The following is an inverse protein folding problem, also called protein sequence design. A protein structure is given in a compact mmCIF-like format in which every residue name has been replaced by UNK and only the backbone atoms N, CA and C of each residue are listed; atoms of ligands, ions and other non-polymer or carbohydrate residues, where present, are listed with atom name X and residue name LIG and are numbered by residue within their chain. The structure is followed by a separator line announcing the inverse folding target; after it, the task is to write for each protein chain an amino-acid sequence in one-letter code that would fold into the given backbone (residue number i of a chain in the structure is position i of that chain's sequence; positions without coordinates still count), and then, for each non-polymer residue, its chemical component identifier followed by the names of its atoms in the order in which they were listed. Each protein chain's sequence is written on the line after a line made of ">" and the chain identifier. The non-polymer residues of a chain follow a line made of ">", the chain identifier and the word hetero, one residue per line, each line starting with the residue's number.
data_IF_635223063526
#
_entry.id   IF_635223063526
#
_cell.length_a   1.000
_cell.length_b   1.000
_cell.length_c   1.000
_cell.angle_alpha   90.00
_cell.angle_beta   90.00
_cell.angle_gamma   90.00
#
_symmetry.space_group_name_H-M   'P 1'
#
loop_
_entity.id
_entity.type
_entity.pdbx_description
1 polymer ?
#
# COMPACT_ATOMS: atom_id res chain seq x y z
N UNK A 1 -2.99 3.61 9.88
CA UNK A 1 -1.84 2.93 8.83
C UNK A 1 -2.82 1.67 7.90
N UNK A 2 -4.08 0.36 8.94
CA UNK A 2 -4.39 -0.42 8.16
C UNK A 2 -5.87 -0.05 7.87
N UNK A 3 -6.06 0.98 8.67
CA UNK A 3 -7.46 2.10 8.25
C UNK A 3 -7.55 2.77 7.22
N UNK A 4 -6.17 3.48 7.11
CA UNK A 4 -5.79 4.22 5.58
C UNK A 4 -5.94 3.28 4.55
N UNK A 5 -5.13 1.81 4.48
CA UNK A 5 -5.13 1.72 3.23
C UNK A 5 -7.09 1.16 3.08
N UNK A 6 -7.44 1.19 3.66
CA UNK A 6 -8.71 0.10 3.83
C UNK A 6 -8.43 -1.45 3.29
N UNK A 7 -8.00 -1.82 3.65
CA UNK A 7 -7.37 -3.34 3.19
C UNK A 7 -8.53 -4.35 3.90
N UNK A 8 -9.87 -4.73 2.98
CA UNK A 8 -10.44 -5.44 3.35
C UNK A 8 -10.30 -7.31 2.30
N UNK A 9 -10.83 -8.02 3.22
CA UNK A 9 -10.65 -9.50 2.90
C UNK A 9 -10.72 -9.96 1.35
N UNK A 10 -11.99 -9.13 1.03
CA UNK A 10 -12.57 -9.23 -0.18
C UNK A 10 -11.29 -8.82 -1.77
N UNK A 11 -10.42 -8.15 -1.82
CA UNK A 11 -9.94 -7.66 -2.14
C UNK A 11 -9.05 -8.07 -3.04
N UNK A 12 -9.02 -8.01 -4.65
CA UNK A 12 -8.59 -9.18 -5.36
C UNK A 12 -6.81 -8.48 -5.46
N UNK A 13 -5.92 -9.38 -6.16
CA UNK A 13 -4.70 -8.82 -6.30
C UNK A 13 -4.80 -7.53 -7.76
N UNK A 14 -5.52 -7.14 -8.18
CA UNK A 14 -5.93 -5.95 -8.66
C UNK A 14 -5.93 -4.95 -7.49
N UNK A 15 -6.98 -5.06 -7.07
CA UNK A 15 -7.03 -4.07 -5.88
C UNK A 15 -6.41 -3.80 -5.20
N UNK A 16 -5.87 -4.33 -4.70
CA UNK A 16 -4.31 -4.29 -3.95
C UNK A 16 -3.02 -4.02 -4.42
N UNK A 17 -3.07 -3.87 -5.78
CA UNK A 17 -1.91 -2.82 -6.83
C UNK A 17 -2.60 -1.47 -6.59
N UNK A 18 -4.11 -1.38 -7.15
CA UNK A 18 -4.57 -0.07 -6.82
C UNK A 18 -4.27 0.82 -5.76
N UNK A 19 -4.68 0.14 -4.83
CA UNK A 19 -4.43 1.27 -3.43
C UNK A 19 -3.13 1.04 -3.35
N UNK A 20 -2.24 0.41 -3.31
CA UNK A 20 -0.68 0.60 -3.19
C UNK A 20 -0.58 2.05 -4.11
N UNK A 21 -0.79 1.96 -5.52
CA UNK A 21 -0.48 2.74 -5.97
C UNK A 21 -0.94 4.35 -5.32
N UNK A 22 -2.35 4.33 -5.44
CA UNK A 22 -3.25 5.26 -4.32
C UNK A 22 -2.15 5.69 -3.60
N UNK A 23 -2.09 5.03 -2.47
CA UNK A 23 -1.19 5.53 -1.33
C UNK A 23 0.20 5.77 -1.42
N UNK A 24 1.01 5.58 -2.23
CA UNK A 24 2.11 5.40 -2.74
C UNK A 24 2.27 7.16 -3.40
N UNK A 25 1.08 7.62 -4.54
CA UNK A 25 0.49 8.72 -4.86
C UNK A 25 1.19 9.89 -3.77
N UNK A 26 0.02 9.87 -2.93
CA UNK A 26 0.05 10.81 -1.47
C UNK A 26 1.08 10.93 -1.20
N UNK A 27 2.07 9.66 -0.56
CA UNK A 27 2.73 9.50 0.37
C UNK A 27 4.46 9.16 -0.05
N UNK A 28 4.70 9.06 -1.00
CA UNK A 28 5.80 8.95 -1.68
C UNK A 28 7.16 9.24 -0.95
N UNK A 29 8.24 9.18 -0.49
CA UNK A 29 8.93 10.16 -0.03
C UNK A 29 9.79 11.33 -1.15
N UNK A 30 10.00 10.60 -1.89
CA UNK A 30 9.95 11.79 -3.47
C UNK A 30 9.39 12.87 -3.35
N UNK A 31 7.77 12.69 -3.04
CA UNK A 31 7.30 13.49 -3.44
C UNK A 31 6.85 14.67 -2.09
N UNK A 32 7.20 14.32 -0.95
CA UNK A 32 7.48 14.98 0.15
C UNK A 32 8.66 15.88 0.55
N UNK A 33 8.81 16.83 1.26
CA UNK A 33 9.79 17.33 1.89
C UNK A 33 11.10 16.07 2.38
N UNK A 34 11.98 17.04 2.41
CA UNK A 34 13.21 15.94 2.84
C UNK A 34 13.12 16.29 4.35
N UNK A 35 12.04 16.85 5.56
CA UNK A 35 12.09 16.73 6.28
C UNK A 35 10.99 15.20 6.83
N UNK A 36 10.19 14.83 5.81
CA UNK A 36 9.25 14.51 6.02
C UNK A 36 9.34 12.86 5.49
N UNK A 37 10.79 12.61 4.90
CA UNK A 37 10.93 11.62 4.16
C UNK A 37 11.08 10.04 4.42
N UNK A 38 12.13 11.15 5.85
CA UNK A 38 12.31 9.39 7.04
C UNK A 38 10.59 8.40 7.33
N UNK A 39 10.19 9.87 7.66
CA UNK A 39 8.58 9.05 8.14
C UNK A 39 7.74 8.85 6.90
N UNK A 40 7.56 9.32 5.60
CA UNK A 40 7.10 8.67 4.55
C UNK A 40 8.06 7.29 4.50
N UNK A 41 8.63 7.27 4.39
CA UNK A 41 9.55 5.98 4.22
C UNK A 41 8.93 4.63 4.77
N UNK A 42 9.21 4.94 5.98
CA UNK A 42 8.34 4.12 7.15
C UNK A 42 6.99 3.51 6.68
N UNK A 43 5.97 4.57 6.57
CA UNK A 43 4.90 4.44 6.47
C UNK A 43 4.72 3.92 4.72
N UNK A 44 5.53 3.94 3.76
CA UNK A 44 5.52 3.14 2.70
C UNK A 44 6.26 1.89 2.63
N UNK A 45 7.01 1.66 3.48
CA UNK A 45 7.42 0.43 4.22
C UNK A 45 5.95 -0.89 4.77
N UNK A 46 5.91 -0.34 5.83
CA UNK A 46 4.72 -0.82 6.37
C UNK A 46 3.46 -1.31 5.66
N UNK A 47 2.90 -0.37 4.96
CA UNK A 47 1.99 -0.14 3.33
C UNK A 47 2.15 -1.52 2.74
N UNK A 48 3.55 -1.33 2.51
CA UNK A 48 4.09 -1.81 1.38
C UNK A 48 3.93 -3.91 1.63
N UNK A 49 4.42 -3.74 2.86
CA UNK A 49 4.50 -5.13 3.93
C UNK A 49 3.31 -5.82 4.12
N UNK A 50 2.10 -4.94 4.32
CA UNK A 50 0.55 -5.03 4.81
C UNK A 50 -0.26 -5.27 3.49
N UNK A 51 0.53 -4.52 2.14
CA UNK A 51 -0.13 -5.03 0.97
C UNK A 51 0.10 -6.44 0.31
N UNK A 52 1.63 -6.28 0.50
CA UNK A 52 2.26 -7.98 0.24
C UNK A 52 1.52 -9.21 0.89
N UNK A 53 1.32 -8.88 2.49
CA UNK A 53 0.44 -9.95 3.26
C UNK A 53 -0.63 -10.31 2.94
N UNK A 54 -1.44 -9.25 2.16
CA UNK A 54 -2.69 -9.53 1.58
C UNK A 54 -2.55 -10.22 0.47
N UNK A 55 -1.46 -9.61 -0.40
CA UNK A 55 -1.43 -10.49 -2.20
C UNK A 55 -1.04 -11.78 -1.73
N UNK A 56 -0.80 -12.43 -0.34
CA UNK A 56 -0.23 -13.48 -0.17
C UNK A 56 -1.67 -14.58 -0.77
N UNK A 57 -2.41 -14.08 0.28
CA UNK A 57 -4.02 -14.46 0.57
C UNK A 57 -4.85 -14.26 -0.81
N UNK A 58 -5.06 -13.31 -0.95
CA UNK A 58 -5.80 -12.82 -2.11
C UNK A 58 -5.35 -13.75 -3.09
N UNK A 59 -6.87 -14.47 -3.97
CA UNK A 59 -6.73 -15.48 -4.78
C UNK A 59 -6.36 -14.67 -6.39
N UNK A 60 -5.33 -14.82 -7.01
CA UNK A 60 -5.39 -13.90 -8.70
C UNK A 60 -6.74 -14.26 -8.48
N UNK A 61 -7.17 -12.89 -9.41
CA UNK A 61 -7.91 -13.04 -10.44
C UNK A 61 -7.85 -14.04 -11.81
N UNK A 62 -8.59 -15.07 -11.58
CA UNK A 62 -9.12 -15.98 -12.29
C UNK A 62 -9.18 -14.66 -13.50
N UNK A 63 -9.37 -15.01 -14.69
CA UNK A 63 -9.25 -14.67 -16.00
C UNK A 63 -10.12 -15.50 -16.65
#
# INVERSE_FOLDING_TARGET
>A
MVDELHLTPNLTSTDLKIIRRKFAKTNHPDRVPPAVREEATRRMTIANSLIDEALRGARPRQR
#
